data_IF_975798720824
#
_entry.id   IF_975798720824
#
_cell.length_a   1.000
_cell.length_b   1.000
_cell.length_c   1.000
_cell.angle_alpha   90.00
_cell.angle_beta   90.00
_cell.angle_gamma   90.00
#
_symmetry.space_group_name_H-M   'P 1'
#
loop_
_entity.id
_entity.type
_entity.pdbx_description
1 polymer ?
#
# COMPACT_ATOMS: atom_id res chain seq x y z
N UNK A 1 -32.09 22.22 33.84
CA UNK A 1 -31.03 21.92 34.83
C UNK A 1 -30.08 20.36 34.09
N UNK A 2 -29.22 20.70 33.29
CA UNK A 2 -29.21 19.64 32.60
C UNK A 2 -27.30 19.50 33.66
N UNK A 3 -27.65 18.52 33.71
CA UNK A 3 -26.67 18.06 34.85
C UNK A 3 -25.29 17.49 34.35
N UNK A 4 -24.45 18.73 34.67
CA UNK A 4 -23.18 19.20 34.25
C UNK A 4 -21.93 18.15 34.46
N UNK A 5 -22.12 17.04 35.22
CA UNK A 5 -21.39 15.98 35.83
C UNK A 5 -20.81 14.98 34.50
N UNK A 6 -21.85 14.58 33.37
CA UNK A 6 -21.30 13.78 32.72
C UNK A 6 -20.79 14.15 31.74
N UNK A 7 -19.85 15.44 31.05
CA UNK A 7 -18.98 16.10 30.54
C UNK A 7 -17.08 16.30 31.56
N UNK A 8 -17.14 15.91 32.73
CA UNK A 8 -15.92 15.77 33.38
C UNK A 8 -14.93 14.62 33.74
N UNK A 9 -15.95 13.01 33.57
CA UNK A 9 -15.43 12.00 32.93
C UNK A 9 -15.25 11.56 32.13
N UNK A 10 -15.07 12.67 30.77
CA UNK A 10 -14.46 12.08 29.33
C UNK A 10 -13.34 12.25 29.25
N UNK A 11 -12.82 13.02 30.21
CA UNK A 11 -11.25 13.85 29.67
C UNK A 11 -10.63 13.10 30.67
N UNK A 12 -10.64 12.47 31.98
CA UNK A 12 -9.59 11.81 32.36
C UNK A 12 -8.92 10.74 31.87
N UNK A 13 -9.63 10.01 31.35
CA UNK A 13 -9.89 8.53 30.30
C UNK A 13 -8.81 8.70 29.81
N UNK A 14 -8.34 9.66 28.42
CA UNK A 14 -8.00 10.15 27.56
C UNK A 14 -6.14 10.24 27.84
N UNK A 15 -5.84 10.46 29.05
CA UNK A 15 -4.57 10.96 29.33
C UNK A 15 -3.82 10.07 30.24
N UNK A 16 -4.23 8.81 30.39
CA UNK A 16 -3.18 7.78 30.89
C UNK A 16 -2.27 7.32 30.79
N UNK A 17 -1.04 7.52 31.22
CA UNK A 17 0.20 7.51 30.85
C UNK A 17 0.95 6.23 30.51
N UNK A 18 2.09 6.01 29.91
CA UNK A 18 1.96 4.44 29.58
C UNK A 18 2.94 3.79 31.19
N UNK A 19 2.35 2.62 31.16
CA UNK A 19 3.01 2.12 32.57
C UNK A 19 4.37 1.34 32.24
N UNK A 20 5.00 1.75 30.99
CA UNK A 20 6.32 1.17 30.50
C UNK A 20 7.29 1.50 31.09
N UNK A 21 8.29 0.59 31.54
CA UNK A 21 10.03 1.38 32.44
C UNK A 21 10.45 1.95 30.48
N UNK A 22 11.68 3.19 31.47
CA UNK A 22 12.48 3.71 30.34
C UNK A 22 12.64 2.69 29.21
N UNK A 23 13.24 2.05 29.52
CA UNK A 23 13.87 0.78 28.80
C UNK A 23 13.08 0.42 27.47
N UNK A 24 11.69 -0.22 28.19
CA UNK A 24 11.05 -0.93 27.02
C UNK A 24 10.10 0.25 26.06
N UNK A 25 10.11 1.33 27.49
CA UNK A 25 9.41 2.59 26.44
C UNK A 25 10.41 2.46 24.94
N UNK A 26 11.38 2.70 24.80
CA UNK A 26 12.61 3.42 24.20
C UNK A 26 12.80 1.88 22.66
N UNK A 27 12.69 0.58 23.62
CA UNK A 27 12.87 -0.40 22.55
C UNK A 27 11.58 -0.39 21.97
N UNK A 28 10.05 0.26 22.04
CA UNK A 28 8.98 0.32 21.62
C UNK A 28 9.17 1.55 20.61
N UNK A 29 9.63 2.63 20.87
CA UNK A 29 9.68 3.56 20.17
C UNK A 29 10.75 3.42 18.46
N UNK A 30 11.69 2.71 18.87
CA UNK A 30 12.19 1.97 17.91
C UNK A 30 11.88 1.13 17.51
N UNK A 31 11.07 -0.30 17.29
CA UNK A 31 10.36 -0.94 16.40
C UNK A 31 9.37 -0.28 16.44
N UNK A 32 8.74 0.56 16.65
CA UNK A 32 7.50 1.99 16.23
C UNK A 32 8.07 2.45 14.76
N UNK A 33 9.46 3.17 15.32
CA UNK A 33 10.16 3.74 13.98
C UNK A 33 10.77 3.01 12.60
N UNK A 34 11.04 1.95 13.23
CA UNK A 34 11.50 0.87 12.15
C UNK A 34 10.25 0.34 11.16
N UNK A 35 9.26 0.07 11.60
CA UNK A 35 7.99 -0.56 11.33
C UNK A 35 7.26 0.90 10.16
N UNK A 36 7.44 2.00 10.63
CA UNK A 36 6.86 2.95 9.90
C UNK A 36 7.60 3.43 8.77
N UNK A 37 9.31 2.82 8.94
CA UNK A 37 10.08 3.52 7.49
C UNK A 37 9.60 2.03 6.89
N UNK A 38 9.23 0.89 7.22
CA UNK A 38 9.26 -0.34 6.53
C UNK A 38 7.94 -0.17 5.51
N UNK A 39 6.52 0.08 6.22
CA UNK A 39 5.53 0.45 5.74
C UNK A 39 5.65 1.55 4.17
N UNK A 40 6.63 2.64 4.98
CA UNK A 40 6.63 4.48 3.82
C UNK A 40 7.77 3.53 2.46
N UNK A 41 8.50 2.84 3.10
CA UNK A 41 9.46 1.67 2.25
C UNK A 41 8.45 0.66 0.70
N UNK A 42 7.90 -0.19 1.46
CA UNK A 42 6.69 -0.87 0.51
C UNK A 42 5.95 0.23 -0.13
N UNK A 43 5.59 1.21 0.73
CA UNK A 43 4.65 2.22 -0.50
C UNK A 43 5.45 2.55 -1.65
N UNK A 44 6.36 3.04 -1.53
CA UNK A 44 7.74 3.37 -2.16
C UNK A 44 7.97 2.13 -3.69
N UNK A 45 7.93 1.17 -3.24
CA UNK A 45 8.02 -0.21 -4.19
C UNK A 45 6.65 -0.65 -4.99
N UNK A 46 5.53 -0.37 -4.27
CA UNK A 46 4.64 -0.28 -4.96
C UNK A 46 4.62 0.62 -6.26
N UNK A 47 4.69 1.91 -5.85
CA UNK A 47 4.30 2.93 -6.72
C UNK A 47 5.23 2.92 -7.85
N UNK A 48 6.76 2.83 -7.69
CA UNK A 48 7.62 1.95 -8.64
C UNK A 48 7.32 1.04 -9.50
N UNK A 49 6.78 0.00 -8.97
CA UNK A 49 6.60 -1.24 -9.56
C UNK A 49 5.23 -0.79 -10.88
N UNK A 50 3.74 0.28 -10.21
CA UNK A 50 3.33 -0.06 -11.47
C UNK A 50 3.73 1.44 -12.44
N UNK A 51 4.87 2.38 -11.98
CA UNK A 51 5.56 3.35 -12.87
C UNK A 51 6.07 2.15 -14.04
N UNK A 52 6.98 1.50 -13.64
CA UNK A 52 7.85 0.38 -14.38
C UNK A 52 6.88 -0.40 -15.33
N UNK A 53 5.96 -0.99 -15.22
CA UNK A 53 4.61 -1.97 -15.62
C UNK A 53 4.36 -1.03 -16.32
N UNK A 54 3.84 0.51 -16.38
CA UNK A 54 3.35 1.60 -17.34
C UNK A 54 4.50 2.15 -18.34
N UNK A 55 5.18 2.18 -18.25
CA UNK A 55 6.54 2.33 -19.03
C UNK A 55 6.51 1.37 -20.21
N UNK A 56 6.73 0.29 -19.31
CA UNK A 56 6.82 -1.19 -20.49
C UNK A 56 6.03 -1.27 -21.11
N UNK A 57 4.72 -1.37 -20.81
CA UNK A 57 3.96 -1.34 -21.77
C UNK A 57 3.46 -0.40 -22.59
N UNK A 58 3.67 1.48 -22.22
CA UNK A 58 3.55 2.43 -23.43
C UNK A 58 4.29 1.63 -23.90
N UNK A 59 5.90 1.30 -23.82
CA UNK A 59 7.05 1.13 -24.71
C UNK A 59 6.85 -0.07 -26.21
N UNK A 60 6.12 -0.99 -25.41
CA UNK A 60 5.64 -2.45 -26.43
C UNK A 60 4.49 -1.72 -27.21
N UNK A 61 3.50 -1.62 -26.67
CA UNK A 61 2.40 -0.67 -27.53
C UNK A 61 2.86 0.28 -28.54
N UNK A 62 3.63 1.37 -28.52
CA UNK A 62 4.42 2.33 -29.21
C UNK A 62 5.34 1.30 -30.34
N UNK A 63 5.89 0.60 -29.82
CA UNK A 63 6.39 -0.47 -30.48
C UNK A 63 6.07 -0.89 -31.72
N UNK A 64 4.74 -1.80 -31.37
CA UNK A 64 3.77 -2.40 -32.30
C UNK A 64 3.67 -1.04 -33.19
N UNK A 65 2.70 -0.20 -32.74
CA UNK A 65 2.18 1.02 -33.35
C UNK A 65 3.13 1.20 -34.42
N UNK A 66 4.26 1.84 -34.39
CA UNK A 66 5.58 2.16 -35.18
C UNK A 66 5.82 1.23 -36.53
N UNK A 67 5.87 -0.24 -35.92
CA UNK A 67 6.21 -1.22 -36.80
C UNK A 67 4.48 -1.88 -37.85
N UNK A 68 3.87 -0.86 -37.87
CA UNK A 68 2.40 -1.25 -38.26
C UNK A 68 1.88 -2.41 -37.89
N UNK A 69 1.96 -3.32 -37.08
CA UNK A 69 2.02 -4.80 -35.97
C UNK A 69 1.60 -5.77 -37.51
N UNK A 70 3.13 -5.57 -38.15
CA UNK A 70 3.18 -6.07 -39.72
C UNK A 70 3.68 -7.47 -39.43
N UNK A 71 4.29 -7.89 -37.98
CA UNK A 71 4.70 -9.63 -37.55
C UNK A 71 4.01 -9.85 -36.65
N UNK A 72 3.06 -10.69 -37.24
CA UNK A 72 2.19 -11.75 -36.14
C UNK A 72 2.59 -12.03 -34.79
N UNK A 73 4.31 -12.88 -35.47
CA UNK A 73 4.69 -13.79 -34.59
C UNK A 73 5.23 -13.06 -33.22
N UNK A 74 6.08 -11.94 -34.27
CA UNK A 74 6.49 -10.90 -32.90
C UNK A 74 5.57 -10.18 -31.80
N UNK A 75 4.53 -9.73 -32.12
CA UNK A 75 2.99 -9.36 -31.98
C UNK A 75 2.69 -10.44 -30.74
N UNK A 76 2.59 -11.87 -31.29
CA UNK A 76 2.42 -13.04 -30.05
C UNK A 76 2.94 -12.61 -28.99
N UNK A 77 4.59 -12.84 -29.15
CA UNK A 77 6.04 -12.78 -28.00
C UNK A 77 5.42 -11.74 -27.29
N UNK A 78 5.78 -10.50 -27.84
CA UNK A 78 5.84 -9.35 -26.85
C UNK A 78 4.54 -9.30 -26.27
N UNK A 79 3.29 -9.83 -26.49
CA UNK A 79 2.07 -9.44 -25.89
C UNK A 79 2.28 -10.61 -24.44
N UNK A 80 2.83 -11.92 -24.92
CA UNK A 80 3.25 -12.81 -23.88
C UNK A 80 4.14 -12.38 -22.85
N UNK A 81 5.18 -11.11 -23.19
CA UNK A 81 5.97 -10.72 -22.52
C UNK A 81 5.47 -9.85 -21.15
N UNK A 82 4.31 -8.83 -22.03
CA UNK A 82 3.24 -8.17 -21.17
C UNK A 82 2.78 -8.88 -19.94
N UNK A 83 2.20 -10.03 -20.54
CA UNK A 83 1.39 -10.84 -19.67
C UNK A 83 1.97 -11.69 -18.16
N UNK A 84 2.91 -12.04 -18.93
CA UNK A 84 3.88 -12.57 -17.91
C UNK A 84 4.48 -11.21 -16.82
N UNK A 85 5.52 -10.40 -17.17
CA UNK A 85 5.36 -9.36 -16.96
C UNK A 85 4.32 -8.29 -15.59
N UNK A 86 2.76 -8.21 -16.44
CA UNK A 86 2.45 -7.76 -15.40
C UNK A 86 1.46 -9.01 -14.34
N UNK A 87 1.69 -10.20 -14.66
CA UNK A 87 1.66 -11.27 -13.24
C UNK A 87 2.92 -11.45 -12.50
N UNK A 88 3.87 -11.25 -12.78
CA UNK A 88 5.08 -10.97 -11.69
C UNK A 88 4.54 -9.48 -10.92
N UNK A 89 4.67 -8.07 -11.69
CA UNK A 89 4.15 -7.05 -10.89
C UNK A 89 3.11 -7.53 -9.99
N UNK A 90 2.02 -8.19 -10.27
CA UNK A 90 1.05 -8.53 -9.38
C UNK A 90 1.35 -8.78 -8.06
N UNK A 91 2.14 -10.19 -8.02
CA UNK A 91 2.64 -10.69 -7.46
C UNK A 91 3.84 -9.97 -5.77
N UNK A 92 4.55 -9.01 -6.79
CA UNK A 92 5.26 -8.12 -5.99
C UNK A 92 4.52 -7.37 -5.39
N UNK A 93 3.59 -6.56 -5.85
CA UNK A 93 2.14 -5.50 -4.94
C UNK A 93 1.70 -6.22 -3.99
N UNK A 94 1.24 -7.72 -4.45
CA UNK A 94 0.25 -8.53 -3.18
C UNK A 94 1.33 -8.45 -2.36
N UNK A 95 2.59 -9.23 -2.70
CA UNK A 95 3.43 -9.31 -1.09
C UNK A 95 3.65 -8.10 -0.69
N UNK A 96 4.28 -7.25 -1.18
CA UNK A 96 4.62 -5.96 -0.03
C UNK A 96 3.76 -5.48 0.60
N UNK A 97 2.25 -5.66 -0.19
CA UNK A 97 0.53 -5.66 0.85
C UNK A 97 0.39 -6.69 2.47
N UNK A 98 0.99 -7.74 1.38
CA UNK A 98 0.74 -8.69 2.98
C UNK A 98 2.20 -7.86 4.11
N UNK A 99 3.44 -7.48 3.29
CA UNK A 99 4.35 -7.09 3.98
C UNK A 99 4.01 -5.71 5.11
N UNK A 100 3.51 -5.13 4.56
CA UNK A 100 2.90 -3.76 5.07
C UNK A 100 1.46 -4.51 6.07
N UNK A 101 0.70 -5.18 5.78
CA UNK A 101 -0.09 -5.49 6.64
C UNK A 101 0.58 -6.10 8.42
N UNK A 102 2.03 -6.89 8.09
CA UNK A 102 2.65 -7.52 9.47
C UNK A 102 3.20 -6.26 10.05
N UNK A 103 3.54 -5.10 9.15
CA UNK A 103 4.50 -3.78 9.84
C UNK A 103 3.13 -3.27 10.23
N UNK A 104 1.98 -2.88 10.35
CA UNK A 104 0.71 -2.24 10.60
C UNK A 104 0.72 -3.34 11.75
N UNK A 105 0.82 -4.53 12.00
CA UNK A 105 0.35 -4.98 13.36
C UNK A 105 1.24 -5.28 14.24
N UNK A 106 2.28 -4.67 14.22
CA UNK A 106 3.80 -4.22 15.22
C UNK A 106 3.12 -3.26 15.48
N UNK A 107 3.23 -2.16 14.59
CA UNK A 107 2.76 -0.74 15.15
C UNK A 107 1.25 -0.63 15.97
N UNK A 108 0.38 -1.21 15.80
CA UNK A 108 -0.98 -1.77 16.82
C UNK A 108 -0.82 -2.40 17.90
N UNK A 109 -0.11 -2.94 17.67
CA UNK A 109 0.97 -3.96 19.36
C UNK A 109 1.61 -2.93 20.36
N UNK A 110 2.21 -1.95 19.62
CA UNK A 110 3.21 -0.98 19.96
C UNK A 110 2.37 0.15 20.69
N UNK A 111 1.34 0.46 19.59
CA UNK A 111 0.42 1.91 20.39
C UNK A 111 -0.18 1.07 21.39
N UNK A 112 -0.82 0.20 21.76
CA UNK A 112 -1.97 -0.42 22.36
C UNK A 112 -1.17 -0.85 24.01
N UNK A 113 0.02 -0.40 23.95
CA UNK A 113 0.93 -0.49 25.44
C UNK A 113 1.35 1.15 26.04
N UNK A 114 1.52 1.48 24.72
CA UNK A 114 1.57 3.43 24.90
C UNK A 114 0.19 3.79 25.98
N UNK A 115 0.45 5.25 25.91
CA UNK A 115 -0.86 6.05 26.51
C UNK A 115 -2.01 5.66 25.68
N UNK A 116 -3.07 5.88 26.62
CA UNK A 116 -4.70 5.53 25.67
C UNK A 116 -4.61 6.91 24.74
N UNK A 117 -4.03 8.15 24.59
CA UNK A 117 -3.79 9.21 23.68
C UNK A 117 -3.21 8.79 22.25
N UNK A 118 -2.15 7.80 22.54
CA UNK A 118 -1.37 7.47 21.12
C UNK A 118 -2.51 6.13 20.56
N UNK A 119 -3.02 5.42 21.30
CA UNK A 119 -4.11 4.16 20.41
C UNK A 119 -5.18 5.37 19.80
N UNK A 120 -6.05 6.56 20.50
CA UNK A 120 -7.24 7.13 20.24
C UNK A 120 -6.67 7.59 18.94
N UNK A 121 -5.20 8.59 18.54
CA UNK A 121 -5.15 9.04 17.60
C UNK A 121 -5.07 8.34 16.49
N UNK A 122 -4.60 6.91 16.71
CA UNK A 122 -4.39 6.07 15.64
C UNK A 122 -5.53 5.30 15.12
N UNK A 123 -6.43 5.19 15.67
CA UNK A 123 -7.84 4.95 15.86
C UNK A 123 -8.87 5.82 14.75
N UNK A 124 -8.54 6.93 14.73
CA UNK A 124 -9.28 7.77 13.57
C UNK A 124 -8.65 8.04 12.21
N UNK A 125 -7.19 7.32 11.92
CA UNK A 125 -7.02 6.99 10.51
C UNK A 125 -7.74 5.75 9.81
N UNK A 126 -8.64 6.58 8.51
CA UNK A 126 -9.45 5.70 8.00
C UNK A 126 -8.44 4.87 7.08
N UNK A 127 -8.70 3.50 7.57
CA UNK A 127 -8.59 2.55 6.67
C UNK A 127 -8.52 2.66 4.97
N UNK A 128 -9.66 3.32 5.26
CA UNK A 128 -10.34 3.46 3.52
C UNK A 128 -9.39 4.27 2.33
N UNK A 129 -8.70 5.18 3.20
CA UNK A 129 -7.56 5.78 1.83
C UNK A 129 -6.24 4.67 1.55
N UNK A 130 -6.12 3.45 2.52
CA UNK A 130 -5.12 2.75 2.16
C UNK A 130 -5.79 1.32 0.97
N UNK A 131 -7.11 1.42 1.34
CA UNK A 131 -7.87 0.27 0.64
C UNK A 131 -8.23 1.31 -0.90
N UNK A 132 -8.50 2.07 -1.10
CA UNK A 132 -8.15 3.05 -2.45
C UNK A 132 -7.02 2.90 -3.33
N UNK A 133 -6.04 3.25 -2.71
CA UNK A 133 -4.77 3.46 -3.06
C UNK A 133 -4.52 1.99 -3.70
N UNK A 134 -4.59 0.77 -3.02
CA UNK A 134 -4.80 -0.74 -2.90
C UNK A 134 -5.40 -1.12 -4.22
N UNK A 135 -6.47 -0.82 -4.15
CA UNK A 135 -7.63 -1.42 -5.40
C UNK A 135 -7.33 -0.66 -6.40
N UNK A 136 -7.15 0.73 -6.37
CA UNK A 136 -6.93 2.06 -7.60
C UNK A 136 -5.46 1.24 -8.33
N UNK A 137 -4.30 1.12 -7.52
CA UNK A 137 -3.41 0.49 -8.56
C UNK A 137 -3.45 -1.01 -8.90
N UNK A 138 -4.36 -1.63 -8.45
CA UNK A 138 -4.79 -3.81 -9.43
C UNK A 138 -5.80 -2.90 -10.49
N UNK A 139 -6.47 -1.78 -10.27
CA UNK A 139 -7.56 -1.92 -11.39
C UNK A 139 -6.62 -0.91 -12.44
N UNK A 140 -5.61 0.03 -12.27
CA UNK A 140 -4.75 0.77 -13.44
C UNK A 140 -3.86 -0.42 -13.70
N UNK A 141 -3.80 -1.64 -13.50
CA UNK A 141 -2.29 -2.18 -13.83
C UNK A 141 -3.57 -3.40 -15.06
N UNK A 142 -5.02 -3.63 -14.50
CA UNK A 142 -5.13 -4.85 -15.14
C UNK A 142 -6.24 -3.91 -16.42
N UNK A 143 -6.46 -2.46 -15.98
CA UNK A 143 -6.98 -1.13 -17.18
C UNK A 143 -6.12 -1.61 -18.45
N UNK A 144 -4.38 -1.14 -17.85
CA UNK A 144 -3.53 -1.40 -19.25
C UNK A 144 -2.98 -2.81 -19.81
N UNK A 145 -3.30 -3.88 -19.03
CA UNK A 145 -3.24 -5.11 -19.97
C UNK A 145 -4.17 -5.47 -20.70
N UNK A 146 -5.29 -4.89 -20.43
CA UNK A 146 -6.65 -5.21 -21.61
C UNK A 146 -6.49 -4.13 -22.64
N UNK A 147 -5.81 -2.90 -22.64
CA UNK A 147 -5.56 -2.06 -23.58
C UNK A 147 -4.63 -2.72 -24.44
N UNK A 148 -3.27 -3.14 -23.54
CA UNK A 148 -2.62 -3.68 -24.59
C UNK A 148 -2.66 -4.85 -25.31
N UNK A 149 -3.95 -5.98 -24.43
CA UNK A 149 -4.34 -6.97 -24.99
C UNK A 149 -5.34 -6.64 -26.04
N UNK A 150 -6.32 -5.85 -26.62
CA UNK A 150 -6.97 -4.72 -27.17
C UNK A 150 -6.17 -4.61 -28.51
N UNK A 151 -5.31 -3.41 -28.25
CA UNK A 151 -4.13 -3.17 -29.74
C UNK A 151 -3.66 -3.86 -30.17
N UNK A 152 -3.45 -4.73 -29.38
CA UNK A 152 -2.67 -6.23 -30.01
C UNK A 152 -3.44 -7.47 -30.96
N UNK A 153 -4.73 -7.63 -30.44
CA UNK A 153 -5.79 -8.71 -31.27
C UNK A 153 -6.37 -7.49 -32.24
N UNK A 154 -6.21 -6.74 -32.70
CA UNK A 154 -6.96 -5.57 -33.89
C UNK A 154 -5.98 -6.07 -35.03
#
# INVERSE_FOLDING_TARGET
>A
MIDNRSLVDVDEDFNLPSRLDDLSHSEMCEIFRDASANIRFAKDQQWKSVVYFSIGTVAVTSYCELTEWADESLNFYLLLIVWIFSGVNLLIVFSLQWWQAAENRKIDFVMSKWSTFASTARGRESGLASDIQRYGMMLMMALYLELVTIAVTR
#
